data_IF_388042493757
#
_entry.id   IF_388042493757
#
_cell.length_a   1.000
_cell.length_b   1.000
_cell.length_c   1.000
_cell.angle_alpha   90.00
_cell.angle_beta   90.00
_cell.angle_gamma   90.00
#
_symmetry.space_group_name_H-M   'P 1'
#
loop_
_entity.id
_entity.type
_entity.pdbx_description
1 polymer ?
#
# COMPACT_ATOMS: atom_id res chain seq x y z
N UNK A 1 -4.54 1.07 14.53
CA UNK A 1 -2.99 0.94 13.56
C UNK A 1 -2.71 -0.32 13.20
N UNK A 2 -3.93 -1.23 12.62
CA UNK A 2 -3.45 -2.94 12.50
C UNK A 2 -4.13 -3.19 10.96
N UNK A 3 -5.29 -2.27 10.67
CA UNK A 3 -5.94 -2.71 9.69
C UNK A 3 -5.94 -1.90 8.46
N UNK A 4 -5.21 -1.04 8.61
CA UNK A 4 -5.40 0.00 7.41
C UNK A 4 -3.88 -0.61 6.33
N UNK A 5 -2.40 -1.23 7.07
CA UNK A 5 -1.98 -2.11 6.10
C UNK A 5 -2.34 -3.16 5.63
N UNK A 6 -2.82 -4.01 6.18
CA UNK A 6 -3.67 -5.56 5.67
C UNK A 6 -4.61 -4.74 4.67
N UNK A 7 -5.55 -3.94 4.34
CA UNK A 7 -6.48 -3.55 3.45
C UNK A 7 -5.24 -2.85 2.02
N UNK A 8 -4.39 -1.98 2.51
CA UNK A 8 -3.08 -1.66 1.67
C UNK A 8 -2.84 -2.50 0.81
N UNK A 9 -1.98 -3.80 1.43
CA UNK A 9 -0.92 -4.78 1.37
C UNK A 9 -2.28 -5.91 -0.05
N UNK A 10 -3.50 -5.71 0.47
CA UNK A 10 -4.71 -6.51 -0.96
C UNK A 10 -5.32 -5.24 -1.99
N UNK A 11 -4.74 -4.06 -1.50
CA UNK A 11 -5.01 -3.19 -3.12
C UNK A 11 -3.42 -3.00 -4.05
N UNK A 12 -2.66 -3.44 -3.24
CA UNK A 12 -1.47 -3.52 -3.80
C UNK A 12 -1.45 -4.97 -4.99
N UNK A 13 -2.03 -6.15 -4.36
CA UNK A 13 -2.19 -7.42 -5.04
C UNK A 13 -3.27 -6.81 -6.09
N UNK A 14 -4.24 -6.40 -5.48
CA UNK A 14 -5.63 -6.52 -6.53
C UNK A 14 -5.16 -5.54 -8.11
N UNK A 15 -4.63 -4.41 -7.94
CA UNK A 15 -3.92 -3.16 -8.92
C UNK A 15 -2.54 -3.48 -9.82
N UNK A 16 -2.25 -4.65 -9.16
CA UNK A 16 -0.82 -5.30 -9.62
C UNK A 16 -0.10 -4.41 -9.42
N UNK A 17 0.11 -3.38 -8.64
CA UNK A 17 1.16 -2.91 -8.83
C UNK A 17 2.66 -2.97 -8.53
N UNK A 18 3.78 -2.38 -9.48
CA UNK A 18 5.09 -2.75 -9.40
C UNK A 18 5.70 -2.58 -7.91
N UNK A 19 7.03 -3.23 -7.45
CA UNK A 19 7.37 -2.54 -6.52
C UNK A 19 7.84 -1.37 -5.77
N UNK A 20 8.04 -0.40 -7.11
CA UNK A 20 8.59 0.82 -7.44
C UNK A 20 7.12 1.59 -6.99
N UNK A 21 6.04 0.98 -7.58
CA UNK A 21 4.54 1.78 -7.59
C UNK A 21 4.49 2.11 -5.77
N UNK A 22 4.67 0.70 -5.13
CA UNK A 22 4.13 0.42 -3.62
C UNK A 22 4.64 1.15 -2.63
N UNK A 23 6.15 1.41 -3.49
CA UNK A 23 7.02 1.78 -2.64
C UNK A 23 7.20 3.35 -2.51
N UNK A 24 6.56 3.92 -3.50
CA UNK A 24 5.89 5.53 -3.57
C UNK A 24 5.11 5.99 -2.80
N UNK A 25 3.93 4.64 -2.68
CA UNK A 25 2.53 4.91 -2.11
C UNK A 25 2.88 4.48 -0.80
N UNK A 26 3.96 3.65 0.22
CA UNK A 26 4.39 3.65 1.27
C UNK A 26 4.82 4.61 1.70
N UNK A 27 5.81 5.67 0.77
CA UNK A 27 6.81 6.52 1.50
C UNK A 27 5.67 8.46 1.32
N UNK A 28 4.70 7.96 0.33
CA UNK A 28 3.70 9.25 0.45
C UNK A 28 2.78 8.98 1.16
N UNK A 29 2.01 7.72 1.85
CA UNK A 29 0.65 7.25 2.49
C UNK A 29 0.57 8.03 3.89
N UNK A 30 -0.25 9.33 3.91
CA UNK A 30 -0.61 9.68 5.17
C UNK A 30 -1.63 8.97 6.17
N UNK A 31 -1.70 7.36 5.90
CA UNK A 31 -2.41 6.96 6.70
C UNK A 31 -2.05 6.28 7.82
N UNK A 32 -3.15 7.08 9.46
CA UNK A 32 -3.01 6.51 10.44
C UNK A 32 -2.69 4.64 10.60
#
# INVERSE_FOLDING_TARGET
>A
MTTSSIRRQMKNIVNNYSEAEIKVREATSNDP
#
